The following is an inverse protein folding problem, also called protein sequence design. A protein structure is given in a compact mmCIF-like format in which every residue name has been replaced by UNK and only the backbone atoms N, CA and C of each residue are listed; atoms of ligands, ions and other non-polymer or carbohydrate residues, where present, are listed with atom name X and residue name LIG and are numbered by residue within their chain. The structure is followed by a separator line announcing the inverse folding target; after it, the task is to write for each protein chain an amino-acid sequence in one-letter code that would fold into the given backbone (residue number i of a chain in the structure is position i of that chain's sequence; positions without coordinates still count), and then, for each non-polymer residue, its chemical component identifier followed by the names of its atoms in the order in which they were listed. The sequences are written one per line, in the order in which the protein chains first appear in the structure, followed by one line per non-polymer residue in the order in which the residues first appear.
data_IF_202459891739
#
_entry.id   IF_202459891739
#
_cell.length_a   1.000
_cell.length_b   1.000
_cell.length_c   1.000
_cell.angle_alpha   90.00
_cell.angle_beta   90.00
_cell.angle_gamma   90.00
#
_symmetry.space_group_name_H-M   'P 1'
#
loop_
_entity.id
_entity.type
_entity.pdbx_description
1 polymer ?
#
# COMPACT_ATOMS: atom_id res chain seq x y z
N UNK A 1 57.76 -50.17 47.90
CA UNK A 1 56.94 -50.08 46.33
C UNK A 1 55.70 -49.65 46.71
N UNK A 2 55.57 -48.56 45.82
CA UNK A 2 54.37 -47.46 45.47
C UNK A 2 54.64 -46.89 44.40
N UNK A 3 55.45 -46.76 43.46
CA UNK A 3 55.86 -45.90 42.91
C UNK A 3 55.24 -45.57 41.15
N UNK A 4 53.66 -45.76 41.05
CA UNK A 4 53.61 -45.97 39.75
C UNK A 4 51.57 -45.90 38.81
N UNK A 5 51.13 -45.65 40.52
CA UNK A 5 49.77 -45.18 39.85
C UNK A 5 49.25 -43.86 40.06
N UNK A 6 49.88 -42.98 40.31
CA UNK A 6 49.34 -41.87 40.49
C UNK A 6 49.81 -41.04 39.30
N UNK A 7 50.35 -41.23 38.27
CA UNK A 7 50.98 -40.40 37.58
C UNK A 7 49.96 -40.68 36.08
N UNK A 8 49.51 -41.69 35.77
CA UNK A 8 49.24 -42.48 34.78
C UNK A 8 47.73 -41.63 34.05
N UNK A 9 46.95 -41.66 35.37
CA UNK A 9 45.59 -41.29 35.89
C UNK A 9 45.19 -40.06 35.15
N UNK A 10 46.46 -39.03 35.35
CA UNK A 10 46.46 -37.44 35.57
C UNK A 10 46.63 -37.51 33.74
N UNK A 11 47.39 -37.76 32.64
CA UNK A 11 48.02 -37.42 31.56
C UNK A 11 46.82 -38.12 30.58
N UNK A 12 45.62 -39.13 30.75
CA UNK A 12 44.70 -39.67 29.96
C UNK A 12 43.30 -38.71 29.79
N UNK A 13 43.60 -38.00 31.02
CA UNK A 13 42.17 -37.25 31.50
C UNK A 13 42.51 -35.96 30.70
N UNK A 14 44.28 -35.35 30.28
CA UNK A 14 43.71 -34.18 29.47
C UNK A 14 44.20 -34.27 28.09
N UNK A 15 44.30 -35.70 28.01
CA UNK A 15 44.11 -35.83 26.42
C UNK A 15 43.10 -35.70 25.74
N UNK A 16 41.91 -36.41 26.44
CA UNK A 16 40.47 -36.63 25.90
C UNK A 16 39.65 -34.78 26.08
N UNK A 17 40.25 -34.04 27.03
CA UNK A 17 39.73 -32.64 27.33
C UNK A 17 40.44 -31.78 25.82
N UNK A 18 41.18 -32.19 25.19
CA UNK A 18 41.44 -31.54 24.49
C UNK A 18 41.08 -32.16 22.80
N UNK A 19 41.00 -33.38 22.66
CA UNK A 19 39.93 -34.02 21.46
C UNK A 19 39.00 -33.55 21.25
N UNK A 20 38.36 -33.60 22.94
CA UNK A 20 37.19 -32.36 23.10
C UNK A 20 36.42 -30.92 22.27
N UNK A 21 37.61 -30.34 23.05
CA UNK A 21 37.82 -29.22 22.39
C UNK A 21 38.03 -28.98 20.98
N UNK A 22 38.65 -29.70 20.32
CA UNK A 22 38.62 -29.95 18.92
C UNK A 22 37.86 -30.28 18.01
N UNK A 23 36.87 -31.63 18.41
CA UNK A 23 35.83 -32.03 18.15
C UNK A 23 34.66 -30.99 18.29
N UNK A 24 34.60 -29.96 19.11
CA UNK A 24 33.21 -28.81 19.55
C UNK A 24 33.85 -27.79 18.57
N UNK A 25 35.17 -27.39 18.42
CA UNK A 25 35.55 -26.22 17.08
C UNK A 25 35.39 -26.52 15.77
N UNK A 26 35.22 -28.22 15.08
CA UNK A 26 35.06 -28.33 13.56
C UNK A 26 33.28 -28.39 13.63
N UNK A 27 32.80 -28.78 15.16
CA UNK A 27 31.06 -28.48 14.81
C UNK A 27 31.05 -27.25 14.65
N UNK A 28 31.19 -26.30 14.81
CA UNK A 28 30.78 -24.77 15.17
C UNK A 28 31.64 -23.74 13.97
N UNK A 29 32.55 -24.36 13.39
CA UNK A 29 33.08 -24.08 12.18
C UNK A 29 31.72 -24.47 10.85
N UNK A 30 31.73 -25.47 10.78
CA UNK A 30 30.60 -26.71 10.48
C UNK A 30 29.42 -25.82 10.24
N UNK A 31 28.74 -25.48 11.00
CA UNK A 31 27.24 -24.92 12.03
C UNK A 31 27.54 -23.44 11.27
N UNK A 32 28.77 -22.36 11.25
CA UNK A 32 28.82 -20.77 10.85
C UNK A 32 29.06 -21.25 9.21
N UNK A 33 29.54 -22.41 8.46
CA UNK A 33 29.45 -22.14 7.17
C UNK A 33 27.92 -22.65 6.40
N UNK A 34 27.25 -23.42 7.59
CA UNK A 34 25.68 -23.71 7.16
C UNK A 34 24.75 -22.20 6.99
N UNK A 35 25.06 -22.20 8.10
CA UNK A 35 24.14 -20.40 8.55
C UNK A 35 24.81 -19.53 7.51
N UNK A 36 26.13 -19.11 7.32
CA UNK A 36 26.16 -18.41 5.76
C UNK A 36 25.66 -18.85 4.80
N UNK A 37 25.56 -19.95 4.51
CA UNK A 37 24.88 -20.75 3.00
C UNK A 37 23.27 -20.73 3.05
N UNK A 38 23.09 -20.76 4.26
CA UNK A 38 21.66 -20.57 4.45
C UNK A 38 20.92 -19.18 4.31
N UNK A 39 21.55 -18.23 4.79
CA UNK A 39 21.86 -16.46 4.95
C UNK A 39 21.81 -16.31 2.37
N UNK A 40 22.44 -16.86 2.32
CA UNK A 40 22.94 -16.63 1.11
C UNK A 40 22.04 -16.76 0.40
N UNK A 41 21.57 -18.31 0.51
CA UNK A 41 20.19 -19.09 -0.10
C UNK A 41 19.03 -18.40 0.09
N UNK A 42 18.80 -17.68 1.32
CA UNK A 42 17.18 -16.50 1.62
C UNK A 42 17.48 -15.44 0.81
N UNK A 43 18.57 -14.75 1.00
CA UNK A 43 18.82 -13.34 -0.11
C UNK A 43 18.66 -13.32 -1.37
N UNK A 44 18.99 -14.61 -2.11
CA UNK A 44 18.91 -15.03 -3.49
C UNK A 44 17.17 -15.50 -3.39
N UNK A 45 16.53 -16.71 -2.54
CA UNK A 45 15.20 -17.02 -2.69
C UNK A 45 13.96 -15.25 -2.63
N UNK A 46 14.51 -14.44 -1.78
CA UNK A 46 14.20 -13.31 -1.83
C UNK A 46 14.14 -12.38 -2.80
N UNK A 47 15.25 -12.35 -3.22
CA UNK A 47 16.06 -11.63 -4.70
C UNK A 47 14.79 -11.88 -5.82
N UNK A 48 15.33 -13.66 -6.22
CA UNK A 48 14.21 -14.36 -6.65
C UNK A 48 12.50 -14.12 -6.73
N UNK A 49 12.33 -14.02 -5.61
CA UNK A 49 10.64 -13.54 -5.44
C UNK A 49 10.48 -12.51 -5.74
N UNK A 50 11.84 -11.46 -5.45
CA UNK A 50 11.22 -10.13 -5.67
C UNK A 50 11.46 -9.39 -7.77
N UNK A 51 12.46 -10.79 -7.87
CA UNK A 51 11.72 -10.54 -9.28
C UNK A 51 10.71 -11.13 -10.07
N UNK A 52 10.16 -12.42 -10.04
CA UNK A 52 9.10 -12.63 -9.91
C UNK A 52 7.48 -12.01 -9.89
N UNK A 53 7.69 -11.22 -8.91
CA UNK A 53 6.87 -9.93 -8.51
C UNK A 53 7.36 -8.85 -9.58
N UNK A 54 8.61 -8.59 -10.54
CA UNK A 54 8.96 -7.84 -11.12
C UNK A 54 8.19 -7.98 -12.71
N UNK A 55 8.14 -9.46 -13.31
CA UNK A 55 7.34 -10.38 -14.08
C UNK A 55 6.46 -10.06 -14.53
N UNK A 56 5.34 -10.06 -13.06
CA UNK A 56 4.25 -9.53 -13.36
C UNK A 56 3.88 -8.44 -14.79
N UNK A 57 2.72 -9.34 -15.43
CA UNK A 57 2.90 -8.07 -16.80
C UNK A 57 1.93 -7.01 -16.67
N UNK A 58 1.93 -6.45 -15.12
CA UNK A 58 1.24 -5.09 -15.07
C UNK A 58 2.10 -3.76 -15.49
N UNK A 59 1.25 -3.18 -16.33
CA UNK A 59 1.94 -1.75 -16.94
C UNK A 59 2.29 -0.94 -15.80
N UNK A 60 3.45 -0.36 -15.53
CA UNK A 60 4.20 0.42 -15.29
C UNK A 60 3.45 1.89 -15.22
N UNK A 61 3.08 2.06 -14.46
CA UNK A 61 2.40 3.40 -13.88
C UNK A 61 2.98 4.94 -15.00
N UNK A 62 2.24 5.42 -15.36
CA UNK A 62 2.38 6.71 -16.32
C UNK A 62 3.81 7.36 -15.21
N UNK A 63 4.65 8.09 -15.99
CA UNK A 63 5.50 8.86 -15.08
C UNK A 63 4.62 10.55 -15.42
N UNK A 64 5.11 11.14 -14.51
CA UNK A 64 4.46 12.22 -13.90
C UNK A 64 5.70 13.35 -14.43
N UNK A 65 5.34 14.48 -15.08
CA UNK A 65 6.00 15.54 -15.43
C UNK A 65 7.54 15.38 -15.12
N UNK A 66 7.51 15.83 -13.42
CA UNK A 66 8.89 15.52 -12.76
C UNK A 66 9.31 14.19 -13.16
N UNK A 67 9.14 13.39 -13.17
CA UNK A 67 9.38 11.98 -12.93
C UNK A 67 10.59 11.92 -14.67
N UNK A 68 9.83 12.62 -15.73
CA UNK A 68 10.21 12.27 -17.07
C UNK A 68 11.49 13.67 -17.23
N UNK A 69 11.52 14.90 -16.54
CA UNK A 69 12.63 16.03 -16.08
C UNK A 69 13.93 14.85 -15.38
N UNK A 70 13.57 14.38 -14.32
CA UNK A 70 14.07 13.72 -13.24
C UNK A 70 15.12 12.66 -14.39
N UNK A 71 14.48 12.02 -14.81
CA UNK A 71 14.88 10.71 -15.47
C UNK A 71 16.07 11.02 -16.88
N UNK A 72 16.27 12.43 -17.12
CA UNK A 72 17.19 13.16 -17.87
C UNK A 72 17.79 13.48 -17.21
N UNK A 73 17.93 15.02 -16.52
CA UNK A 73 18.60 15.52 -15.51
C UNK A 73 19.47 14.74 -14.81
N UNK A 74 18.96 13.46 -14.44
CA UNK A 74 20.03 12.68 -12.99
C UNK A 74 20.68 12.11 -14.04
N UNK A 75 20.95 11.94 -14.88
CA UNK A 75 21.83 10.94 -16.13
C UNK A 75 22.89 12.14 -16.39
N UNK A 76 22.93 13.55 -15.85
CA UNK A 76 23.56 14.34 -16.74
C UNK A 76 24.24 15.00 -15.12
N UNK A 77 23.76 14.76 -14.15
CA UNK A 77 24.39 15.47 -13.21
C UNK A 77 25.13 14.21 -12.44
N UNK A 78 24.76 12.55 -12.55
CA UNK A 78 25.71 11.42 -12.03
C UNK A 78 26.50 11.48 -12.68
N UNK A 79 26.86 12.31 -13.82
CA UNK A 79 28.03 12.29 -14.49
C UNK A 79 29.13 13.61 -14.38
N UNK A 80 28.43 14.41 -14.20
CA UNK A 80 29.26 16.03 -14.20
C UNK A 80 29.91 15.79 -12.38
N UNK A 81 28.95 14.96 -11.85
CA UNK A 81 29.31 15.19 -10.50
C UNK A 81 28.70 13.61 -9.83
N UNK A 82 29.99 12.44 -9.94
CA UNK A 82 30.03 11.19 -9.96
C UNK A 82 30.52 11.01 -8.71
N UNK A 83 30.86 11.88 -7.72
CA UNK A 83 30.89 11.45 -6.28
C UNK A 83 29.75 12.39 -5.46
N UNK A 84 28.81 12.70 -5.86
CA UNK A 84 27.35 13.27 -5.14
C UNK A 84 26.66 11.85 -4.82
N UNK A 85 26.14 11.80 -3.60
CA UNK A 85 25.11 10.56 -3.33
C UNK A 85 24.20 11.25 -4.02
N UNK A 86 22.99 10.13 -3.44
CA UNK A 86 21.89 10.04 -4.18
C UNK A 86 20.58 10.74 -3.70
N UNK A 87 21.14 11.75 -2.57
CA UNK A 87 19.98 12.31 -1.99
C UNK A 87 20.56 13.79 -2.23
N UNK A 88 22.11 14.02 -2.32
CA UNK A 88 22.07 15.39 -2.86
C UNK A 88 21.90 15.95 -4.41
N UNK A 89 21.42 14.73 -5.61
CA UNK A 89 21.91 14.61 -6.74
C UNK A 89 19.68 14.98 -6.90
N UNK A 90 18.95 14.22 -5.60
CA UNK A 90 17.83 14.49 -5.14
C UNK A 90 17.22 15.74 -5.23
N UNK A 91 17.80 15.89 -4.36
CA UNK A 91 17.73 17.71 -3.57
C UNK A 91 17.60 19.01 -4.87
N UNK A 92 18.95 18.71 -5.61
CA UNK A 92 19.41 19.30 -6.93
C UNK A 92 18.58 19.29 -7.68
N UNK A 93 17.49 18.43 -8.47
CA UNK A 93 16.68 17.96 -9.38
C UNK A 93 15.29 18.32 -8.81
N UNK A 94 15.10 18.90 -7.42
CA UNK A 94 13.84 19.20 -6.84
C UNK A 94 13.92 20.97 -7.13
N UNK A 95 15.12 21.38 -6.77
CA UNK A 95 15.43 22.79 -7.31
C UNK A 95 15.36 23.46 -8.20
N UNK A 96 16.29 22.44 -9.39
CA UNK A 96 16.28 22.33 -10.63
C UNK A 96 14.72 22.90 -11.41
N UNK A 97 13.86 21.80 -10.88
CA UNK A 97 12.47 21.82 -11.64
C UNK A 97 11.40 22.97 -10.62
N UNK A 98 11.69 23.05 -9.93
CA UNK A 98 10.88 24.30 -9.52
C UNK A 98 11.63 25.71 -9.98
N UNK A 99 12.59 25.97 -10.54
CA UNK A 99 13.56 27.38 -10.86
C UNK A 99 13.15 26.93 -12.68
N UNK A 100 12.85 25.82 -13.24
CA UNK A 100 12.40 25.55 -14.63
C UNK A 100 11.45 26.70 -14.82
N UNK A 101 11.09 27.15 -16.32
CA UNK A 101 10.76 27.95 -17.18
C UNK A 101 9.41 26.77 -17.43
N UNK A 102 8.21 27.94 -17.97
CA UNK A 102 7.13 27.54 -18.14
C UNK A 102 7.08 26.56 -19.28
N UNK A 103 7.74 27.13 -20.51
CA UNK A 103 7.74 26.41 -21.54
C UNK A 103 8.80 25.45 -21.87
N UNK A 104 9.82 25.23 -20.84
CA UNK A 104 10.13 23.94 -20.83
C UNK A 104 9.67 22.89 -19.63
N UNK A 105 8.68 23.17 -18.75
CA UNK A 105 7.92 22.75 -17.89
C UNK A 105 6.81 21.80 -19.19
N UNK A 106 5.91 22.70 -19.72
CA UNK A 106 5.09 22.38 -20.72
C UNK A 106 5.78 21.19 -21.27
N UNK A 107 6.98 21.17 -22.28
CA UNK A 107 7.43 20.38 -22.61
C UNK A 107 7.57 18.80 -22.13
N UNK A 108 7.65 18.85 -20.56
CA UNK A 108 7.68 17.63 -19.98
C UNK A 108 6.32 17.02 -19.53
N UNK A 109 5.51 18.44 -19.30
CA UNK A 109 3.58 18.15 -19.31
C UNK A 109 3.67 17.11 -20.28
N UNK A 110 3.79 17.60 -21.60
CA UNK A 110 3.42 16.76 -22.80
C UNK A 110 3.99 15.68 -23.05
N UNK A 111 5.38 15.26 -22.77
CA UNK A 111 5.85 14.26 -22.26
C UNK A 111 5.31 13.45 -21.41
N UNK A 112 5.02 13.34 -20.26
CA UNK A 112 4.10 12.89 -19.51
C UNK A 112 3.06 12.39 -19.41
N UNK A 113 2.08 13.44 -20.55
CA UNK A 113 0.72 12.86 -20.99
C UNK A 113 1.15 11.73 -22.31
N UNK A 114 1.92 11.56 -23.06
CA UNK A 114 2.43 10.77 -23.87
C UNK A 114 2.61 9.61 -22.96
N UNK A 115 3.19 9.34 -21.81
CA UNK A 115 3.44 8.27 -21.07
C UNK A 115 2.45 7.49 -20.38
N UNK A 116 1.17 8.71 -20.51
CA UNK A 116 0.30 8.48 -19.77
C UNK A 116 -0.76 7.51 -20.84
N UNK A 117 -0.83 8.23 -21.63
CA UNK A 117 -1.78 7.33 -22.80
C UNK A 117 -1.39 5.94 -23.09
N UNK A 118 0.50 5.47 -23.17
CA UNK A 118 0.79 4.69 -23.11
C UNK A 118 0.18 3.47 -21.86
N UNK A 119 0.57 4.15 -21.05
CA UNK A 119 -0.05 3.44 -19.58
C UNK A 119 -1.39 3.21 -19.75
N UNK A 120 -2.24 3.86 -20.32
CA UNK A 120 -4.14 3.66 -20.65
C UNK A 120 -3.97 2.73 -21.76
N UNK A 121 -3.43 2.06 -22.71
CA UNK A 121 -3.60 1.21 -23.58
C UNK A 121 -3.01 0.04 -23.29
N UNK A 122 -1.66 -0.09 -22.30
CA UNK A 122 -1.37 -0.92 -22.20
C UNK A 122 -2.12 -1.64 -20.73
N UNK A 123 -2.94 -0.71 -19.39
CA UNK A 123 -3.58 -1.13 -18.73
C UNK A 123 -5.30 -1.74 -19.23
N UNK A 124 -5.38 -1.27 -20.36
CA UNK A 124 -6.80 -2.01 -21.21
C UNK A 124 -6.68 -2.76 -21.78
N UNK A 125 -5.07 -3.36 -22.00
CA UNK A 125 -4.85 -4.37 -22.88
C UNK A 125 -4.49 -5.55 -21.44
N UNK A 126 -4.13 -4.80 -20.15
CA UNK A 126 -3.62 -6.19 -18.97
C UNK A 126 -4.72 -7.02 -18.16
N UNK A 127 -4.79 -8.11 -18.82
CA UNK A 127 -5.59 -9.10 -17.96
C UNK A 127 -4.51 -9.43 -16.76
N UNK A 128 -4.89 -9.33 -15.81
CA UNK A 128 -3.88 -9.75 -14.27
C UNK A 128 -3.64 -10.90 -14.10
N UNK A 129 -2.58 -11.31 -13.97
CA UNK A 129 -2.80 -13.06 -13.65
C UNK A 129 -3.28 -13.33 -12.20
N UNK A 130 -4.23 -13.66 -12.21
CA UNK A 130 -4.97 -14.01 -10.84
C UNK A 130 -5.89 -13.11 -10.01
N UNK A 131 -6.59 -12.96 -11.01
CA UNK A 131 -8.37 -12.43 -10.31
C UNK A 131 -9.06 -14.01 -9.91
N UNK A 132 -8.10 -14.94 -10.64
CA UNK A 132 -8.62 -16.19 -10.00
C UNK A 132 -8.00 -16.48 -8.25
N UNK A 133 -7.26 -15.66 -7.46
CA UNK A 133 -7.03 -16.34 -6.07
C UNK A 133 -7.22 -15.30 -5.23
N UNK A 134 -7.38 -13.80 -5.26
CA UNK A 134 -8.19 -13.28 -4.69
C UNK A 134 -9.56 -13.44 -4.59
N UNK A 135 -10.61 -14.20 -3.94
CA UNK A 135 -12.01 -13.72 -3.29
C UNK A 135 -12.30 -12.20 -3.37
N UNK A 136 -12.59 -11.98 -4.36
CA UNK A 136 -13.39 -10.63 -4.23
C UNK A 136 -14.51 -11.10 -2.59
N UNK A 137 -13.79 -10.18 -1.77
CA UNK A 137 -14.26 -10.28 -0.20
C UNK A 137 -16.51 -10.27 -0.37
N UNK A 138 -17.23 -10.70 -0.47
CA UNK A 138 -18.36 -10.92 -0.67
C UNK A 138 -18.99 -9.47 -0.29
N UNK A 139 -20.11 -9.29 -0.90
CA UNK A 139 -21.22 -8.04 -0.27
C UNK A 139 -21.10 -7.98 1.22
N UNK A 140 -21.08 -9.53 1.83
CA UNK A 140 -21.34 -9.67 3.26
C UNK A 140 -20.26 -9.46 3.94
N UNK A 141 -19.10 -9.97 3.62
CA UNK A 141 -17.61 -9.78 4.04
C UNK A 141 -17.06 -8.14 4.05
N UNK A 142 -17.59 -7.50 3.16
CA UNK A 142 -17.40 -6.22 2.69
C UNK A 142 -18.37 -5.47 3.95
N UNK A 143 -19.74 -5.74 4.00
CA UNK A 143 -20.40 -5.22 4.96
C UNK A 143 -20.33 -5.66 6.65
N UNK A 144 -19.12 -6.56 6.68
CA UNK A 144 -18.74 -7.42 8.29
C UNK A 144 -18.12 -6.11 8.86
N UNK A 145 -16.82 -5.99 7.74
CA UNK A 145 -16.34 -4.83 8.14
C UNK A 145 -16.51 -3.36 8.16
N UNK A 146 -17.66 -3.23 6.78
CA UNK A 146 -18.02 -1.52 7.52
C UNK A 146 -19.02 -0.73 8.35
N UNK A 147 -18.67 -0.13 9.37
CA UNK A 147 -19.08 0.29 10.44
C UNK A 147 -19.67 1.29 9.78
N UNK A 148 -21.25 0.94 9.95
CA UNK A 148 -22.56 1.57 9.00
C UNK A 148 -22.12 2.94 9.51
N UNK A 149 -22.26 4.26 8.57
CA UNK A 149 -22.20 5.75 9.33
C UNK A 149 -23.57 5.92 9.57
N UNK A 150 -23.56 6.89 9.98
CA UNK A 150 -24.78 7.79 10.44
C UNK A 150 -25.62 8.69 9.52
N UNK A 151 -27.09 8.23 9.36
CA UNK A 151 -27.58 8.58 8.23
C UNK A 151 -27.44 9.93 8.43
N UNK A 152 -27.61 11.12 7.32
CA UNK A 152 -28.04 12.27 6.92
C UNK A 152 -29.33 12.78 7.73
N UNK A 153 -29.54 14.18 7.75
CA UNK A 153 -31.00 14.68 7.46
C UNK A 153 -31.78 14.95 6.34
N UNK A 154 -30.63 14.70 5.48
CA UNK A 154 -31.23 14.60 4.06
C UNK A 154 -31.56 13.22 3.13
N UNK A 155 -31.34 12.24 3.89
CA UNK A 155 -31.24 10.74 3.81
C UNK A 155 -32.47 10.58 4.90
N UNK A 156 -33.07 10.82 5.89
CA UNK A 156 -34.08 10.86 6.61
C UNK A 156 -35.34 11.49 6.13
N UNK A 157 -34.96 12.79 5.56
CA UNK A 157 -36.10 13.46 4.52
C UNK A 157 -36.50 12.23 3.40
N UNK A 158 -35.58 12.00 2.58
CA UNK A 158 -35.72 11.10 1.84
C UNK A 158 -36.42 10.09 1.83
N UNK A 159 -36.03 8.95 3.13
CA UNK A 159 -36.78 7.95 3.47
C UNK A 159 -38.21 8.39 3.97
N UNK A 160 -38.64 9.56 4.17
CA UNK A 160 -39.99 9.48 4.76
C UNK A 160 -40.91 9.81 3.72
N UNK A 161 -40.48 10.25 2.55
CA UNK A 161 -41.13 11.21 1.46
C UNK A 161 -41.00 10.71 0.31
N UNK A 162 -40.48 9.20 -0.03
CA UNK A 162 -39.71 8.27 -0.93
C UNK A 162 -41.06 8.10 -1.80
N UNK A 163 -41.72 7.24 -0.95
CA UNK A 163 -42.90 6.54 -1.14
C UNK A 163 -44.00 7.09 -1.24
N UNK A 164 -44.15 8.32 -1.10
CA UNK A 164 -45.38 9.62 -1.36
C UNK A 164 -45.04 10.03 -2.93
N UNK A 165 -43.44 10.31 -3.21
CA UNK A 165 -43.20 10.67 -4.68
C UNK A 165 -43.22 10.15 -5.49
N UNK A 166 -43.00 8.52 -5.04
CA UNK A 166 -43.37 7.23 -6.23
C UNK A 166 -44.62 7.25 -6.29
N UNK A 167 -45.56 7.42 -5.38
CA UNK A 167 -47.32 6.80 -5.43
C UNK A 167 -47.82 8.18 -6.11
N UNK A 168 -47.30 9.52 -6.19
CA UNK A 168 -47.61 10.17 -7.18
C UNK A 168 -47.40 10.53 -8.26
N UNK A 169 -46.21 9.28 -8.31
CA UNK A 169 -45.16 9.57 -9.96
C UNK A 169 -45.15 8.26 -9.69
N UNK A 170 -46.04 7.37 -10.62
CA UNK A 170 -45.63 6.21 -10.66
C UNK A 170 -44.86 5.52 -11.82
N UNK A 171 -44.52 6.33 -12.34
CA UNK A 171 -44.04 6.31 -14.30
C UNK A 171 -42.56 6.63 -13.75
N UNK A 172 -42.57 7.32 -13.11
CA UNK A 172 -40.93 7.85 -12.72
C UNK A 172 -39.87 7.16 -11.99
N UNK A 173 -38.82 7.08 -12.91
CA UNK A 173 -37.60 6.12 -12.63
C UNK A 173 -37.35 6.54 -10.76
N UNK A 174 -36.67 5.55 -10.23
CA UNK A 174 -36.06 6.02 -8.89
C UNK A 174 -35.24 7.11 -9.02
N UNK A 175 -34.27 7.18 -9.67
CA UNK A 175 -33.44 8.50 -9.82
C UNK A 175 -33.87 9.61 -10.15
N UNK A 176 -34.96 9.67 -11.33
CA UNK A 176 -35.97 10.88 -10.54
C UNK A 176 -36.43 11.42 -9.70
N UNK A 177 -37.08 10.26 -8.99
CA UNK A 177 -37.98 10.47 -7.75
C UNK A 177 -36.62 10.89 -6.82
N UNK A 178 -35.64 10.64 -6.99
CA UNK A 178 -34.66 11.47 -5.55
C UNK A 178 -33.90 12.23 -6.16
N UNK A 179 -34.29 13.18 -7.29
CA UNK A 179 -33.91 14.39 -8.16
C UNK A 179 -35.48 15.40 -7.37
N UNK A 180 -36.10 15.38 -7.56
CA UNK A 180 -37.43 15.59 -7.37
C UNK A 180 -37.49 15.47 -5.37
N UNK A 181 -37.06 14.70 -4.91
CA UNK A 181 -36.83 15.19 -3.19
C UNK A 181 -35.79 15.56 -3.21
N UNK A 182 -34.76 15.95 -3.89
CA UNK A 182 -33.36 16.57 -3.59
C UNK A 182 -33.61 18.54 -4.02
N UNK A 183 -34.59 18.46 -4.94
CA UNK A 183 -35.47 20.00 -5.11
C UNK A 183 -36.22 19.58 -4.07
N UNK A 184 -37.04 19.37 -3.69
CA UNK A 184 -37.82 19.37 -2.42
C UNK A 184 -36.85 20.09 -1.14
N UNK A 185 -35.76 18.87 -0.75
CA UNK A 185 -35.06 19.64 0.30
C UNK A 185 -34.42 20.95 0.12
N UNK A 186 -33.81 21.06 -1.00
CA UNK A 186 -33.26 22.12 -0.85
C UNK A 186 -34.11 23.83 -0.54
N UNK A 187 -35.17 23.42 -1.23
CA UNK A 187 -36.17 24.54 -1.66
C UNK A 187 -37.05 24.55 -0.19
N UNK A 188 -37.01 23.50 0.75
CA UNK A 188 -38.17 23.58 2.11
C UNK A 188 -37.37 24.42 2.91
N UNK A 189 -38.11 25.30 3.89
CA UNK A 189 -37.60 26.01 5.06
C UNK A 189 -36.85 25.18 6.34
N UNK A 190 -35.78 25.70 7.11
CA UNK A 190 -35.26 25.24 7.97
C UNK A 190 -35.78 24.76 8.89
N UNK A 191 -37.48 25.04 9.25
CA UNK A 191 -38.56 24.58 10.22
C UNK A 191 -39.08 23.24 9.91
N UNK A 192 -38.92 22.82 8.59
CA UNK A 192 -39.41 21.71 8.16
C UNK A 192 -37.82 20.48 8.16
N UNK A 193 -36.92 20.87 7.73
CA UNK A 193 -35.50 20.47 8.09
C UNK A 193 -35.18 19.79 9.57
N UNK A 194 -35.47 21.09 9.87
CA UNK A 194 -35.18 20.96 11.30
C UNK A 194 -35.42 19.74 12.55
N UNK A 195 -36.64 18.56 12.11
CA UNK A 195 -37.04 17.51 12.99
C UNK A 195 -35.77 16.20 12.28
N UNK A 196 -35.90 16.68 10.70
CA UNK A 196 -34.36 15.54 10.29
C UNK A 196 -33.45 16.33 10.28
N UNK A 197 -32.87 16.85 10.69
CA UNK A 197 -31.11 17.41 11.06
C UNK A 197 -31.16 17.09 12.77
N UNK A 198 -31.84 17.15 13.57
CA UNK A 198 -32.21 16.26 15.37
C UNK A 198 -32.03 15.10 14.69
N UNK A 199 -32.69 14.72 14.41
CA UNK A 199 -32.67 13.24 14.09
C UNK A 199 -31.27 12.66 13.46
N UNK A 200 -30.66 13.31 12.46
CA UNK A 200 -29.39 13.13 12.33
C UNK A 200 -28.73 13.23 12.78
N UNK A 201 -28.49 14.37 13.99
CA UNK A 201 -27.80 14.71 15.27
C UNK A 201 -27.62 13.61 16.39
N UNK A 202 -28.64 12.86 16.70
CA UNK A 202 -28.56 12.25 17.39
C UNK A 202 -28.28 11.11 16.87
N UNK A 203 -28.09 10.43 15.81
CA UNK A 203 -27.46 9.24 15.10
C UNK A 203 -25.93 9.63 14.88
N UNK A 204 -25.68 10.55 14.68
CA UNK A 204 -24.44 11.07 14.42
C UNK A 204 -23.54 10.77 16.00
N UNK A 205 -24.42 11.21 16.95
CA UNK A 205 -24.15 11.23 18.11
C UNK A 205 -23.80 9.72 18.55
N UNK A 206 -24.85 9.07 18.16
CA UNK A 206 -24.60 7.78 18.53
C UNK A 206 -24.08 6.63 17.89
N UNK A 207 -23.81 6.82 16.59
CA UNK A 207 -22.22 6.33 15.65
C UNK A 207 -21.15 6.63 16.69
N UNK A 208 -20.61 7.63 16.67
CA UNK A 208 -19.53 8.50 17.12
C UNK A 208 -19.23 8.03 18.81
N UNK A 209 -20.27 7.64 19.51
CA UNK A 209 -20.58 6.93 20.75
C UNK A 209 -20.20 5.56 20.61
N UNK A 210 -20.40 4.72 19.76
CA UNK A 210 -20.24 3.59 19.80
C UNK A 210 -19.23 3.06 18.89
N UNK A 211 -18.19 3.69 18.10
CA UNK A 211 -17.35 3.91 17.32
C UNK A 211 -16.26 3.98 17.95
N UNK A 212 -16.22 4.09 19.56
CA UNK A 212 -14.84 4.04 20.54
C UNK A 212 -14.35 2.19 20.98
N UNK A 213 -15.59 1.72 21.16
CA UNK A 213 -15.48 0.40 21.42
C UNK A 213 -15.58 -0.87 20.50
N UNK A 214 -14.60 -0.71 19.25
CA UNK A 214 -14.74 -2.08 18.37
C UNK A 214 -13.43 -2.06 17.37
#
# INVERSE_FOLDING_TARGET
MATKTAKKSKKRKEEDREKQKGRQADVNSSMSLSEAEKAAKEKETKRQKKLKKKNDKKPKKAMTPFMVFSKETRKILVVENPKMTFSDIGRELGARWRSLDADRREEYVRKAQEDYNRFVVEKKNYVPPGEAGKKRRTAEELNKTKVKKSISAYLYFCNAHRNQVKAANPELKMVEVQRVLADKWMNSPRSLRLPFEKQAEADRFKFNSQGQNG
#
